data_IF_770425510734
#
_entry.id   IF_770425510734
#
_cell.length_a   1.000
_cell.length_b   1.000
_cell.length_c   1.000
_cell.angle_alpha   90.00
_cell.angle_beta   90.00
_cell.angle_gamma   90.00
#
_symmetry.space_group_name_H-M   'P 1'
#
loop_
_entity.id
_entity.type
_entity.pdbx_description
1 polymer ?
#
# COMPACT_ATOMS: atom_id res chain seq x y z
N UNK A 1 -9.76 19.44 -15.72
CA UNK A 1 -9.87 17.86 -15.70
C UNK A 1 -10.83 17.84 -16.51
N UNK A 2 -11.00 15.83 -16.35
CA UNK A 2 -11.77 14.97 -16.97
C UNK A 2 -13.15 15.20 -16.40
N UNK A 3 -14.67 15.85 -17.09
CA UNK A 3 -15.33 15.66 -16.13
C UNK A 3 -16.15 14.95 -15.11
N UNK A 4 -15.70 13.27 -15.82
CA UNK A 4 -16.59 12.05 -14.68
C UNK A 4 -15.66 12.02 -13.29
N UNK A 5 -14.17 12.71 -13.81
CA UNK A 5 -13.36 12.70 -12.60
C UNK A 5 -14.03 13.69 -11.32
N UNK A 6 -14.71 14.89 -11.62
CA UNK A 6 -14.96 15.64 -10.94
C UNK A 6 -16.49 15.47 -10.30
N UNK A 7 -17.16 14.89 -10.89
CA UNK A 7 -18.88 14.23 -10.50
C UNK A 7 -18.72 13.23 -9.77
N UNK A 8 -17.00 12.51 -9.91
CA UNK A 8 -16.68 11.59 -8.76
C UNK A 8 -16.50 11.72 -7.48
N UNK A 9 -15.32 12.62 -7.19
CA UNK A 9 -14.92 13.41 -6.33
C UNK A 9 -16.24 14.10 -5.62
N UNK A 10 -16.95 15.06 -6.38
CA UNK A 10 -18.01 15.62 -5.36
C UNK A 10 -19.38 14.28 -4.78
N UNK A 11 -19.57 13.50 -5.78
CA UNK A 11 -20.51 12.13 -5.12
C UNK A 11 -19.61 11.61 -3.91
N UNK A 12 -18.55 11.65 -3.55
CA UNK A 12 -17.45 11.22 -2.20
C UNK A 12 -17.83 12.37 -1.34
N UNK A 13 -17.41 13.43 -1.66
CA UNK A 13 -17.75 14.43 -0.84
C UNK A 13 -18.77 14.83 -0.73
N UNK A 14 -20.43 14.28 -1.00
CA UNK A 14 -21.64 14.67 -0.39
C UNK A 14 -21.88 13.52 0.16
N UNK A 15 -21.42 12.54 -0.05
CA UNK A 15 -21.35 11.06 1.00
C UNK A 15 -20.99 11.23 2.26
N UNK A 16 -19.54 11.85 2.10
CA UNK A 16 -18.45 12.21 3.37
C UNK A 16 -19.34 13.19 4.59
N UNK A 17 -20.50 13.93 3.77
CA UNK A 17 -21.56 14.91 4.41
C UNK A 17 -20.84 16.49 4.49
N UNK A 18 -19.89 16.58 3.99
CA UNK A 18 -18.77 17.79 4.19
C UNK A 18 -18.86 18.81 3.02
N UNK A 19 -19.41 19.90 3.12
CA UNK A 19 -19.43 20.61 1.86
C UNK A 19 -18.14 21.41 1.61
N UNK A 20 -17.86 21.66 0.39
CA UNK A 20 -16.36 21.89 0.05
C UNK A 20 -15.68 23.02 0.29
N UNK A 21 -16.56 24.21 0.83
CA UNK A 21 -16.51 25.70 1.65
C UNK A 21 -16.01 25.31 3.02
N UNK A 22 -16.35 24.61 3.52
CA UNK A 22 -16.10 24.30 4.76
C UNK A 22 -15.03 23.43 5.47
N UNK A 23 -14.20 23.26 3.52
CA UNK A 23 -12.88 22.72 3.98
C UNK A 23 -11.83 23.92 3.94
N UNK A 24 -11.07 24.06 4.73
CA UNK A 24 -9.85 24.30 5.33
C UNK A 24 -8.33 23.80 4.12
N UNK A 25 -8.09 22.40 4.80
CA UNK A 25 -7.06 22.06 4.10
C UNK A 25 -7.29 20.63 4.08
N UNK A 26 -6.20 19.48 3.38
CA UNK A 26 -6.63 18.42 3.81
C UNK A 26 -5.13 17.31 3.65
N UNK A 27 -5.30 16.44 4.67
CA UNK A 27 -3.91 15.86 4.83
C UNK A 27 -4.34 14.09 3.88
N UNK A 28 -2.94 13.74 3.26
CA UNK A 28 -3.17 13.03 2.66
C UNK A 28 -2.23 11.61 2.79
N UNK A 29 -2.31 10.60 3.28
CA UNK A 29 -1.44 9.25 3.19
C UNK A 29 -0.52 9.40 4.26
N UNK A 30 -1.02 9.95 5.69
CA UNK A 30 -0.52 10.08 6.66
C UNK A 30 -1.70 9.09 7.94
N UNK A 31 -1.24 9.04 9.21
CA UNK A 31 -2.24 8.00 10.22
C UNK A 31 -2.96 9.39 11.15
N UNK A 32 -3.91 8.76 11.27
CA UNK A 32 -4.81 9.82 12.04
C UNK A 32 -5.03 9.44 13.21
N UNK A 33 -4.56 10.15 14.14
CA UNK A 33 -4.25 9.63 15.79
C UNK A 33 -4.91 11.25 16.23
N UNK A 34 -6.03 11.07 17.21
CA UNK A 34 -6.71 11.81 17.56
C UNK A 34 -5.98 12.04 18.89
N UNK A 35 -5.62 13.29 19.56
CA UNK A 35 -4.87 13.91 20.05
C UNK A 35 -6.26 13.92 21.46
N UNK A 36 -5.58 13.40 22.65
CA UNK A 36 -3.98 13.27 22.95
C UNK A 36 -3.82 11.36 23.32
N UNK A 37 -4.77 10.50 22.36
CA UNK A 37 -4.58 8.88 22.78
C UNK A 37 -4.10 8.28 21.68
N UNK A 38 -2.63 7.99 21.72
CA UNK A 38 -2.43 7.11 20.61
C UNK A 38 -2.73 6.02 20.61
N UNK A 39 -3.44 5.27 21.95
CA UNK A 39 -4.20 4.11 22.00
C UNK A 39 -5.19 3.80 21.31
N UNK A 40 -6.47 5.00 21.12
CA UNK A 40 -7.82 5.21 20.88
C UNK A 40 -8.48 4.47 19.72
N UNK A 41 -9.31 3.87 19.92
CA UNK A 41 -10.15 2.95 18.74
C UNK A 41 -10.15 3.82 17.76
N UNK A 42 -10.35 5.53 17.84
CA UNK A 42 -10.69 6.10 16.80
C UNK A 42 -9.05 6.38 16.01
N UNK A 43 -7.99 5.84 16.40
CA UNK A 43 -7.30 5.64 15.51
C UNK A 43 -7.19 4.89 13.87
N UNK A 44 -6.98 6.03 13.25
CA UNK A 44 -7.09 4.99 11.88
C UNK A 44 -5.47 4.63 10.81
N UNK A 45 -5.55 3.93 10.28
CA UNK A 45 -4.40 3.91 9.67
C UNK A 45 -4.45 2.93 8.36
N UNK A 46 -3.96 2.70 7.76
CA UNK A 46 -3.48 1.79 6.45
C UNK A 46 -3.81 2.93 5.05
N UNK A 47 -3.84 2.20 4.02
CA UNK A 47 -3.90 2.89 2.77
C UNK A 47 -4.89 4.15 2.72
N UNK A 48 -4.55 4.81 1.43
CA UNK A 48 -5.34 5.89 1.30
C UNK A 48 -6.35 6.69 2.37
N UNK A 49 -5.72 6.68 3.11
CA UNK A 49 -6.24 7.79 3.90
C UNK A 49 -6.52 9.31 4.22
N UNK A 50 -6.99 9.98 3.92
CA UNK A 50 -7.92 11.49 3.47
C UNK A 50 -8.29 11.62 4.97
N UNK A 51 -7.70 12.59 5.35
CA UNK A 51 -8.07 13.99 6.22
C UNK A 51 -8.32 15.37 5.99
N UNK A 52 -10.21 15.70 5.93
CA UNK A 52 -10.26 16.90 5.87
C UNK A 52 -10.02 17.78 7.04
N UNK A 53 -9.25 18.76 7.61
CA UNK A 53 -9.16 19.70 7.68
C UNK A 53 -10.68 20.77 7.75
N UNK A 54 -11.58 20.89 8.48
CA UNK A 54 -12.62 21.75 8.62
C UNK A 54 -12.30 23.47 9.47
N UNK A 55 -13.16 24.33 8.45
CA UNK A 55 -12.75 25.66 9.05
C UNK A 55 -13.26 25.76 10.23
N UNK A 56 -14.21 24.70 10.79
CA UNK A 56 -14.61 25.02 12.51
C UNK A 56 -13.71 23.99 13.53
N UNK A 57 -12.74 23.40 12.76
CA UNK A 57 -11.12 22.88 13.84
C UNK A 57 -12.06 21.54 13.71
N UNK A 58 -12.87 20.92 13.21
CA UNK A 58 -12.94 19.24 13.54
C UNK A 58 -12.33 18.62 12.10
N UNK A 59 -12.27 17.58 12.35
CA UNK A 59 -11.55 16.48 10.76
C UNK A 59 -12.23 15.35 10.91
N UNK A 60 -12.25 15.30 9.83
CA UNK A 60 -13.24 14.12 9.05
C UNK A 60 -12.14 13.66 8.45
N UNK A 61 -12.23 12.06 8.69
CA UNK A 61 -11.65 11.02 8.32
C UNK A 61 -12.42 9.99 7.46
N UNK A 62 -11.70 9.70 6.07
CA UNK A 62 -12.47 9.13 5.10
C UNK A 62 -11.33 8.20 4.17
N UNK A 63 -11.59 6.98 4.31
CA UNK A 63 -10.68 6.27 3.66
C UNK A 63 -11.07 5.82 2.11
N UNK A 64 -10.06 6.50 1.21
CA UNK A 64 -10.23 6.39 -0.20
C UNK A 64 -9.52 5.03 -1.10
N UNK A 65 -10.84 3.86 -0.42
CA UNK A 65 -10.30 2.42 -1.93
C UNK A 65 -9.94 3.30 -2.96
N UNK A 66 -9.01 2.17 -3.50
CA UNK A 66 -8.96 2.37 -5.22
C UNK A 66 -10.19 2.41 -6.39
N UNK A 67 -11.22 2.13 -5.57
CA UNK A 67 -12.45 2.23 -6.27
C UNK A 67 -13.52 3.75 -5.82
N UNK A 68 -12.51 4.36 -5.26
CA UNK A 68 -13.17 5.78 -4.74
C UNK A 68 -12.14 6.81 -5.75
N UNK A 69 -10.87 5.94 -6.68
CA UNK A 69 -10.34 6.77 -7.55
C UNK A 69 -9.49 8.03 -6.58
N UNK A 70 -8.92 8.15 -5.72
CA UNK A 70 -7.71 9.03 -5.04
C UNK A 70 -7.49 9.61 -5.30
N UNK A 71 -6.61 9.20 -6.99
CA UNK A 71 -6.01 10.42 -7.91
C UNK A 71 -7.04 11.64 -8.02
N UNK A 72 -8.15 11.01 -8.64
CA UNK A 72 -9.39 11.86 -8.94
C UNK A 72 -9.70 12.64 -7.71
N UNK A 73 -10.15 12.77 -6.77
CA UNK A 73 -10.13 12.79 -4.93
C UNK A 73 -9.22 14.00 -5.23
N UNK A 74 -7.81 13.68 -4.88
CA UNK A 74 -6.93 14.87 -4.73
C UNK A 74 -6.76 15.77 -5.50
N UNK A 75 -6.48 15.55 -6.97
CA UNK A 75 -6.67 16.38 -7.89
C UNK A 75 -7.65 17.58 -7.87
N UNK A 76 -8.99 17.09 -7.51
CA UNK A 76 -10.13 17.87 -7.68
C UNK A 76 -9.42 19.06 -6.24
N UNK A 77 -9.73 18.21 -5.02
CA UNK A 77 -9.44 19.28 -4.13
C UNK A 77 -8.36 20.42 -4.23
N UNK A 78 -7.04 20.04 -4.92
CA UNK A 78 -6.24 20.92 -5.26
C UNK A 78 -6.84 22.08 -6.17
N UNK A 79 -7.36 21.33 -7.42
CA UNK A 79 -8.22 22.20 -8.02
C UNK A 79 -9.26 23.28 -7.61
N UNK A 80 -9.70 23.43 -6.33
CA UNK A 80 -11.01 23.89 -5.81
C UNK A 80 -9.96 24.77 -4.84
N UNK A 81 -8.94 25.14 -4.92
CA UNK A 81 -7.58 25.65 -4.31
C UNK A 81 -7.69 25.20 -2.96
N UNK A 82 -7.62 23.75 -2.55
CA UNK A 82 -7.80 23.42 -1.15
C UNK A 82 -5.97 22.97 -1.00
N UNK A 83 -5.23 23.65 -0.44
CA UNK A 83 -4.03 22.88 0.22
C UNK A 83 -3.53 21.60 0.57
N UNK A 84 -2.36 20.69 0.65
CA UNK A 84 -2.62 19.76 0.80
C UNK A 84 -1.62 19.75 1.64
N UNK A 85 -1.81 19.59 3.61
CA UNK A 85 -1.08 20.26 4.29
C UNK A 85 0.21 19.67 4.64
N UNK A 86 -0.08 18.02 4.45
CA UNK A 86 1.27 17.67 5.13
C UNK A 86 2.69 17.35 4.10
N UNK A 87 2.52 18.23 2.92
CA UNK A 87 3.44 18.13 2.05
C UNK A 87 4.72 18.53 2.45
N UNK A 88 5.91 18.02 2.76
CA UNK A 88 7.20 18.37 3.53
C UNK A 88 8.58 18.25 2.53
N UNK A 89 8.78 19.01 1.69
CA UNK A 89 9.88 18.46 0.71
C UNK A 89 11.20 18.91 1.30
N UNK A 90 12.36 17.71 1.47
CA UNK A 90 13.68 17.85 2.08
C UNK A 90 14.41 18.56 0.91
N UNK A 91 15.36 19.41 1.19
CA UNK A 91 16.41 19.89 0.35
C UNK A 91 17.39 18.18 0.10
N UNK A 92 17.39 18.42 -1.53
CA UNK A 92 18.18 17.09 -1.91
C UNK A 92 19.49 17.19 -1.12
N UNK A 93 20.00 16.08 -0.39
CA UNK A 93 21.54 16.03 -0.25
C UNK A 93 22.69 16.59 -1.33
N UNK A 94 22.48 15.92 -2.83
CA UNK A 94 23.17 16.16 -3.55
C UNK A 94 24.09 14.82 -4.05
N UNK A 95 24.04 13.89 -3.03
CA UNK A 95 25.06 12.78 -2.75
C UNK A 95 24.29 11.76 -3.76
N UNK A 96 25.59 10.69 -4.95
CA UNK A 96 24.87 9.87 -5.38
C UNK A 96 24.67 8.84 -4.78
N UNK A 97 23.68 8.12 -4.54
CA UNK A 97 23.29 6.90 -3.81
C UNK A 97 23.87 5.52 -4.42
N UNK A 98 24.62 4.57 -3.44
CA UNK A 98 24.73 3.27 -4.63
C UNK A 98 23.61 2.08 -4.70
N UNK A 99 23.47 2.30 -5.99
CA UNK A 99 21.85 0.85 -5.90
C UNK A 99 22.19 -0.15 -4.43
N UNK A 100 20.48 -0.24 -3.93
CA UNK A 100 20.84 -1.28 -3.16
C UNK A 100 19.30 -1.82 -3.00
N UNK A 101 19.55 -3.30 -2.92
CA UNK A 101 18.24 -3.96 -3.13
C UNK A 101 18.06 -4.94 -1.40
N UNK A 102 16.30 -4.21 -1.26
CA UNK A 102 15.46 -4.48 -0.23
C UNK A 102 15.05 -5.56 -0.23
N UNK A 103 15.30 -6.83 -0.24
CA UNK A 103 15.14 -8.00 -0.32
C UNK A 103 14.92 -8.88 1.02
N UNK A 104 14.37 -8.99 1.62
CA UNK A 104 13.93 -10.62 2.52
C UNK A 104 13.55 -11.96 1.74
N UNK A 105 15.11 -13.05 2.15
CA UNK A 105 14.54 -13.95 1.97
C UNK A 105 13.61 -14.96 2.89
N UNK A 106 12.63 -15.65 1.84
CA UNK A 106 11.40 -15.81 2.76
C UNK A 106 11.48 -17.31 2.73
N UNK A 107 11.45 -17.94 4.07
CA UNK A 107 11.64 -19.52 4.49
C UNK A 107 9.68 -19.76 4.00
N UNK A 108 9.00 -19.25 4.20
CA UNK A 108 7.19 -19.26 4.32
C UNK A 108 7.36 -19.29 2.94
N UNK A 109 8.08 -18.39 1.63
CA UNK A 109 8.05 -18.66 0.12
C UNK A 109 8.54 -20.00 -0.35
N UNK A 110 9.34 -20.60 0.33
CA UNK A 110 9.67 -21.58 0.35
C UNK A 110 9.10 -23.02 0.29
N UNK A 111 8.30 -22.94 1.51
CA UNK A 111 6.69 -23.57 2.12
C UNK A 111 6.09 -23.40 1.39
N UNK A 112 5.53 -22.72 0.94
CA UNK A 112 4.72 -22.36 0.16
C UNK A 112 4.52 -23.01 -1.51
N UNK A 113 5.53 -22.77 -1.99
CA UNK A 113 6.40 -23.61 -3.72
C UNK A 113 6.10 -25.20 -3.18
N UNK A 114 6.67 -25.68 -1.89
CA UNK A 114 6.78 -26.92 -1.44
C UNK A 114 5.81 -27.48 -2.16
N UNK A 115 4.23 -26.70 -0.75
CA UNK A 115 3.14 -27.57 -0.74
C UNK A 115 2.41 -27.30 -1.90
N UNK A 116 2.51 -25.99 -2.79
CA UNK A 116 1.73 -25.63 -4.07
C UNK A 116 2.37 -26.74 -4.78
N UNK A 117 3.63 -27.25 -5.32
CA UNK A 117 4.01 -28.99 -5.99
C UNK A 117 3.48 -30.17 -5.20
N UNK A 118 3.72 -30.08 -4.45
CA UNK A 118 2.96 -31.69 -3.70
C UNK A 118 1.55 -31.30 -3.51
N UNK A 119 0.61 -30.57 -3.93
CA UNK A 119 -0.90 -30.62 -4.55
C UNK A 119 -1.07 -31.00 -5.50
N UNK A 120 -0.10 -29.89 -6.02
CA UNK A 120 0.39 -30.05 -7.82
C UNK A 120 -0.02 -31.55 -8.22
N UNK A 121 1.52 -32.45 -7.94
CA UNK A 121 1.63 -33.53 -7.81
C UNK A 121 0.91 -34.93 -7.64
N UNK A 122 0.40 -34.40 -6.52
CA UNK A 122 -0.70 -35.64 -5.16
C UNK A 122 -1.65 -35.29 -6.81
N UNK A 123 -2.40 -34.49 -7.21
CA UNK A 123 -3.36 -34.06 -7.85
C UNK A 123 -3.41 -34.84 -9.14
N UNK A 124 -1.84 -35.21 -10.13
CA UNK A 124 -1.95 -35.61 -11.29
C UNK A 124 -1.85 -37.69 -10.75
N UNK A 125 -1.24 -37.55 -9.84
CA UNK A 125 -1.01 -38.73 -8.96
C UNK A 125 -2.86 -39.70 -8.80
N UNK A 126 -3.29 -38.82 -8.20
CA UNK A 126 -4.80 -39.59 -7.48
C UNK A 126 -5.73 -39.07 -9.20
N UNK A 127 -5.14 -38.27 -10.15
CA UNK A 127 -6.09 -38.34 -11.53
C UNK A 127 -5.61 -39.80 -12.40
N UNK A 128 -4.12 -39.88 -12.14
CA UNK A 128 -3.61 -40.88 -13.10
C UNK A 128 -3.45 -42.28 -12.98
N UNK A 129 -3.26 -42.46 -11.46
CA UNK A 129 -3.23 -43.86 -10.58
C UNK A 129 -4.90 -44.57 -9.99
N UNK A 130 -6.05 -43.58 -9.73
CA UNK A 130 -7.05 -44.03 -9.33
C UNK A 130 -7.84 -44.25 -10.17
N UNK A 131 -7.58 -44.18 -11.44
CA UNK A 131 -8.05 -43.66 -12.76
C UNK A 131 -9.74 -44.19 -12.65
N UNK A 132 -10.54 -43.18 -13.11
CA UNK A 132 -12.03 -42.82 -12.82
C UNK A 132 -12.73 -41.97 -11.79
N UNK A 133 -13.84 -41.98 -12.04
CA UNK A 133 -14.61 -40.87 -11.37
C UNK A 133 -14.10 -40.11 -9.91
N UNK A 134 -13.76 -40.75 -8.66
CA UNK A 134 -13.36 -40.98 -7.34
C UNK A 134 -12.33 -40.38 -7.78
N UNK A 135 -11.21 -40.61 -8.71
CA UNK A 135 -9.78 -40.24 -8.68
C UNK A 135 -9.97 -38.38 -9.02
N UNK A 136 -11.29 -38.00 -10.32
CA UNK A 136 -11.10 -36.95 -10.19
C UNK A 136 -11.72 -35.94 -9.15
N UNK A 137 -12.81 -36.83 -8.43
CA UNK A 137 -13.33 -35.88 -7.15
C UNK A 137 -12.30 -35.85 -6.19
N UNK A 138 -11.40 -36.07 -5.88
CA UNK A 138 -10.11 -35.82 -5.20
C UNK A 138 -9.32 -34.74 -5.73
N UNK A 139 -8.72 -35.09 -7.27
CA UNK A 139 -8.15 -34.27 -7.94
C UNK A 139 -8.34 -32.86 -7.82
N UNK A 140 -10.13 -32.50 -7.76
CA UNK A 140 -10.23 -31.15 -8.23
C UNK A 140 -9.88 -30.64 -7.01
N UNK A 141 -10.26 -30.59 -5.54
CA UNK A 141 -9.90 -29.71 -4.52
C UNK A 141 -8.28 -29.37 -4.24
N UNK A 142 -7.25 -30.61 -4.38
CA UNK A 142 -5.95 -30.43 -4.95
C UNK A 142 -5.47 -29.77 -5.43
N UNK A 143 -5.87 -29.86 -6.96
CA UNK A 143 -5.56 -28.21 -7.64
C UNK A 143 -5.72 -26.99 -7.36
N UNK A 144 -7.34 -27.10 -6.70
CA UNK A 144 -7.66 -26.25 -5.92
C UNK A 144 -6.78 -25.49 -4.91
N UNK A 145 -6.26 -26.07 -3.99
CA UNK A 145 -5.62 -26.17 -3.02
C UNK A 145 -3.70 -25.72 -3.61
N UNK A 146 -3.69 -26.33 -4.78
CA UNK A 146 -2.41 -25.67 -5.39
C UNK A 146 -2.43 -24.37 -5.86
N UNK A 147 -3.33 -24.60 -6.72
CA UNK A 147 -4.32 -23.12 -7.20
C UNK A 147 -3.91 -21.63 -5.92
N UNK A 148 -4.55 -21.91 -4.70
CA UNK A 148 -4.83 -21.27 -3.48
C UNK A 148 -3.39 -20.78 -2.98
N UNK A 149 -2.52 -21.97 -3.15
CA UNK A 149 -0.86 -21.58 -2.13
C UNK A 149 -0.11 -20.66 -3.09
N UNK A 150 -0.66 -21.17 -4.87
CA UNK A 150 0.55 -20.10 -6.07
C UNK A 150 -0.04 -18.54 -5.79
N UNK A 151 -1.40 -18.43 -5.14
CA UNK A 151 -2.47 -17.47 -5.16
C UNK A 151 -1.96 -16.71 -3.55
N UNK A 152 -1.32 -17.38 -2.57
CA UNK A 152 -0.27 -17.04 -1.68
C UNK A 152 0.66 -16.49 -2.11
N UNK A 153 1.34 -17.59 -2.41
CA UNK A 153 2.80 -17.31 -3.08
C UNK A 153 2.90 -15.44 -3.94
N UNK A 154 1.45 -15.55 -5.16
CA UNK A 154 2.06 -14.29 -5.84
C UNK A 154 1.97 -13.03 -5.12
N UNK A 155 1.14 -12.93 -3.92
CA UNK A 155 0.55 -11.63 -3.93
C UNK A 155 1.83 -11.62 -2.05
N UNK A 156 3.16 -11.77 -2.11
CA UNK A 156 3.71 -11.71 -1.31
C UNK A 156 5.37 -12.05 -2.20
N UNK A 157 5.24 -11.50 -3.19
CA UNK A 157 7.02 -11.31 -3.70
C UNK A 157 7.29 -10.22 -3.96
N UNK A 158 6.53 -9.24 -3.46
CA UNK A 158 7.42 -7.41 -4.07
C UNK A 158 8.53 -6.99 -3.22
N UNK A 159 9.37 -6.61 -3.11
CA UNK A 159 10.46 -6.29 -3.06
C UNK A 159 11.00 -4.67 -4.06
N UNK A 160 11.94 -4.03 -3.30
CA UNK A 160 12.26 -2.52 -3.57
C UNK A 160 13.81 -2.89 -3.83
N UNK A 161 14.06 -1.75 -5.30
CA UNK A 161 15.14 -1.33 -5.12
C UNK A 161 15.72 -0.08 -5.52
N UNK A 162 16.46 0.29 -4.70
CA UNK A 162 16.45 2.16 -4.75
C UNK A 162 18.14 2.08 -5.26
N UNK A 163 17.84 3.39 -6.49
CA UNK A 163 19.04 3.70 -7.30
C UNK A 163 19.16 5.48 -6.83
N UNK A 164 20.23 6.01 -7.11
CA UNK A 164 20.58 7.57 -7.12
C UNK A 164 19.32 8.41 -7.89
N UNK A 165 18.54 7.56 -8.52
CA UNK A 165 17.83 8.29 -9.18
C UNK A 165 16.44 8.21 -9.34
N UNK A 166 16.23 6.53 -9.09
CA UNK A 166 14.86 5.87 -9.80
C UNK A 166 14.74 4.48 -8.61
N UNK A 167 13.54 4.49 -7.51
CA UNK A 167 12.84 3.59 -7.43
C UNK A 167 12.26 2.49 -8.17
N UNK A 168 12.90 1.51 -8.12
CA UNK A 168 12.16 -0.60 -8.71
C UNK A 168 11.58 -1.12 -8.13
N UNK A 169 10.18 -0.91 -8.25
CA UNK A 169 9.41 -1.81 -7.65
C UNK A 169 9.34 -2.97 -8.25
N UNK A 170 9.85 -4.71 -8.08
CA UNK A 170 9.63 -5.56 -8.25
C UNK A 170 8.84 -6.44 -7.88
N UNK A 171 7.43 -6.75 -9.08
CA UNK A 171 6.90 -7.71 -8.55
C UNK A 171 6.91 -8.77 -9.62
N UNK A 172 6.26 -10.19 -9.55
CA UNK A 172 6.34 -11.25 -10.06
C UNK A 172 5.76 -11.36 -11.90
N UNK A 173 7.11 -11.15 -12.22
CA UNK A 173 6.77 -10.80 -13.66
C UNK A 173 7.03 -9.14 -14.09
N UNK A 174 7.11 -8.33 -13.57
CA UNK A 174 7.12 -6.89 -13.38
C UNK A 174 8.00 -6.39 -12.85
N UNK A 175 8.62 -5.42 -13.22
CA UNK A 175 9.56 -4.40 -12.87
C UNK A 175 8.57 -3.00 -13.37
N UNK A 176 8.41 -2.29 -12.21
CA UNK A 176 7.86 -0.86 -12.32
C UNK A 176 9.11 -0.23 -11.56
N UNK A 177 9.60 0.60 -12.83
CA UNK A 177 10.47 2.00 -12.13
C UNK A 177 9.69 3.29 -11.75
N UNK A 178 10.00 3.92 -11.27
CA UNK A 178 9.53 5.16 -10.70
C UNK A 178 10.80 6.09 -10.62
N UNK A 179 10.54 7.22 -11.36
CA UNK A 179 11.91 8.33 -11.20
C UNK A 179 11.69 9.04 -9.85
N UNK A 180 12.44 9.26 -9.20
CA UNK A 180 12.42 10.28 -8.07
C UNK A 180 11.51 11.78 -8.61
N UNK A 181 12.23 12.46 -10.31
CA UNK A 181 11.32 12.94 -10.47
C UNK A 181 10.12 13.36 -10.49
N UNK A 182 9.45 12.07 -10.86
CA UNK A 182 7.95 11.86 -10.78
C UNK A 182 7.54 11.73 -9.91
N UNK A 183 8.27 11.53 -8.53
CA UNK A 183 7.90 11.40 -7.13
C UNK A 183 7.20 12.49 -6.67
N UNK A 184 6.29 12.70 -5.70
CA UNK A 184 5.91 13.99 -4.52
C UNK A 184 6.37 13.44 -3.35
N UNK A 185 5.44 12.57 -3.36
CA UNK A 185 5.22 11.98 -1.32
C UNK A 185 5.89 10.07 -1.47
N UNK A 186 5.89 9.43 -0.61
CA UNK A 186 5.61 8.22 -0.64
C UNK A 186 5.59 7.68 1.13
N UNK A 187 4.78 6.87 1.31
CA UNK A 187 3.82 6.74 2.99
C UNK A 187 4.09 5.05 2.87
N UNK A 188 4.91 4.32 3.74
CA UNK A 188 5.18 2.72 4.35
C UNK A 188 4.07 3.16 5.13
N UNK A 189 3.34 2.42 5.40
CA UNK A 189 1.95 1.36 6.51
C UNK A 189 1.87 -0.01 6.64
N UNK A 190 0.86 -0.16 7.65
CA UNK A 190 0.52 -1.84 7.58
C UNK A 190 -0.67 -1.69 6.38
N UNK A 191 -0.64 -2.67 6.13
CA UNK A 191 -1.80 -2.69 5.05
C UNK A 191 -3.20 -3.56 5.88
N UNK A 192 -4.40 -3.03 5.61
CA UNK A 192 -5.75 -3.11 6.22
C UNK A 192 -5.73 -5.15 6.03
N UNK A 193 -5.83 -5.50 4.94
CA UNK A 193 -5.85 -6.68 4.68
C UNK A 193 -5.24 -7.48 5.59
N UNK A 194 -5.51 -8.89 6.48
CA UNK A 194 -5.13 -9.56 6.96
C UNK A 194 -4.01 -10.69 6.04
N UNK A 195 -4.04 -10.38 5.13
CA UNK A 195 -3.07 -11.50 3.81
C UNK A 195 -1.92 -10.93 3.98
N UNK A 196 -1.71 -9.43 3.59
CA UNK A 196 -0.37 -8.62 3.53
C UNK A 196 -0.23 -7.28 4.98
N UNK A 197 1.00 -7.34 4.91
CA UNK A 197 1.99 -7.10 6.39
C UNK A 197 2.15 -5.58 6.10
N UNK A 198 2.88 -5.20 4.74
CA UNK A 198 3.55 -3.66 4.67
C UNK A 198 2.63 -3.08 3.33
N UNK A 199 2.31 -2.17 3.39
CA UNK A 199 2.04 -1.33 1.67
C UNK A 199 3.33 -0.14 1.96
N UNK A 200 3.14 0.34 0.57
CA UNK A 200 3.65 1.70 0.23
C UNK A 200 2.84 2.20 -0.80
N UNK A 201 2.65 3.75 0.13
CA UNK A 201 1.87 4.49 -0.77
C UNK A 201 3.16 5.45 -1.97
N UNK A 202 2.25 5.92 -3.13
CA UNK A 202 3.32 6.71 -3.82
C UNK A 202 2.20 8.05 -4.26
N UNK A 203 2.75 8.96 -4.47
CA UNK A 203 2.37 10.11 -5.06
C UNK A 203 2.85 10.27 -5.83
N UNK A 204 2.32 10.49 -7.20
CA UNK A 204 3.61 11.30 -8.31
C UNK A 204 2.86 12.89 -7.88
N UNK A 205 4.31 13.52 -8.86
CA UNK A 205 4.23 15.19 -8.68
C UNK A 205 2.81 15.53 -9.56
N UNK A 206 2.07 14.80 -10.81
CA UNK A 206 1.12 14.64 -10.97
C UNK A 206 -0.14 14.74 -10.52
N UNK A 207 -0.16 13.96 -9.21
CA UNK A 207 -0.88 13.59 -8.04
C UNK A 207 -1.65 11.89 -8.55
N UNK A 208 -0.86 11.59 -9.14
CA UNK A 208 -1.54 10.05 -9.50
C UNK A 208 -1.01 9.22 -8.09
N UNK A 209 -1.76 8.61 -7.27
CA UNK A 209 -1.90 7.97 -6.35
C UNK A 209 -1.58 6.61 -6.81
N UNK A 210 -0.49 5.74 -6.50
CA UNK A 210 -0.51 4.32 -6.54
C UNK A 210 -0.04 3.82 -5.32
N UNK A 211 -0.34 2.30 -5.21
CA UNK A 211 -0.37 1.80 -3.82
C UNK A 211 0.25 -0.14 -4.29
N UNK A 212 1.43 -0.20 -3.55
CA UNK A 212 1.84 -1.36 -3.89
C UNK A 212 2.48 -2.20 -2.67
N UNK A 213 1.82 -3.89 -2.26
CA UNK A 213 2.29 -4.10 -1.50
C UNK A 213 3.72 -4.76 -1.47
N UNK A 214 4.16 -4.33 0.21
CA UNK A 214 5.57 -4.43 -0.63
C UNK A 214 6.21 -5.77 0.58
N UNK A 215 5.49 -6.63 0.50
CA UNK A 215 5.79 -8.25 1.47
C UNK A 215 6.85 -8.55 1.56
N UNK A 216 8.02 -8.68 1.19
CA UNK A 216 9.49 -8.77 0.85
C UNK A 216 10.25 -7.55 1.12
N UNK A 217 10.21 -6.29 1.49
CA UNK A 217 11.07 -5.18 2.16
C UNK A 217 11.03 -5.74 3.68
N UNK A 218 12.09 -5.92 4.07
CA UNK A 218 12.33 -5.98 5.65
C UNK A 218 12.17 -4.70 6.50
N UNK A 219 10.97 -4.97 7.58
CA UNK A 219 10.30 -3.71 8.11
C UNK A 219 11.55 -3.06 9.20
N UNK A 220 12.70 -3.80 9.53
CA UNK A 220 13.75 -2.85 9.81
C UNK A 220 14.43 -2.24 8.89
N UNK A 221 14.22 -2.41 7.65
CA UNK A 221 15.14 -1.21 6.59
C UNK A 221 14.58 -0.48 6.17
N UNK A 222 12.92 -0.09 6.44
CA UNK A 222 12.01 0.49 5.93
C UNK A 222 12.44 1.93 6.26
N UNK A 223 12.69 2.21 7.74
CA UNK A 223 13.07 3.59 8.28
C UNK A 223 14.61 3.77 7.14
N UNK A 224 15.40 3.09 6.71
CA UNK A 224 16.59 3.26 5.84
C UNK A 224 16.32 3.94 4.62
N UNK A 225 15.51 2.76 4.06
CA UNK A 225 14.66 3.38 2.82
C UNK A 225 13.81 4.78 2.89
N UNK A 226 13.24 5.04 4.24
CA UNK A 226 12.68 6.07 4.28
C UNK A 226 13.66 7.62 3.86
N UNK A 227 14.74 7.35 4.86
CA UNK A 227 15.68 8.51 4.38
C UNK A 227 16.69 8.93 3.42
N UNK A 228 16.47 7.18 2.59
CA UNK A 228 17.41 7.96 1.74
C UNK A 228 16.40 8.33 0.31
N UNK A 229 14.92 8.08 0.55
CA UNK A 229 13.75 9.06 -0.30
C UNK A 229 14.27 10.69 -0.02
N UNK A 230 14.22 10.43 1.80
CA UNK A 230 14.30 12.46 1.72
C UNK A 230 15.90 12.59 1.59
N UNK A 231 16.46 11.94 1.41
CA UNK A 231 17.95 12.44 0.96
C UNK A 231 17.24 12.97 -0.34
N UNK A 232 16.81 12.48 -1.15
CA UNK A 232 16.90 12.57 -2.67
C UNK A 232 15.25 13.37 -2.87
N UNK A 233 15.05 14.21 -1.80
CA UNK A 233 14.16 15.14 -1.66
C UNK A 233 12.49 14.99 -1.94
N UNK A 234 12.14 13.54 -1.88
CA UNK A 234 10.80 12.95 -1.87
C UNK A 234 10.67 13.36 -0.12
N UNK A 235 9.18 13.70 0.08
CA UNK A 235 8.76 13.78 0.88
C UNK A 235 8.10 11.92 1.48
N UNK A 236 9.04 11.46 2.45
CA UNK A 236 9.02 10.01 2.65
C UNK A 236 8.31 10.20 4.17
N UNK A 237 7.41 9.02 4.20
CA UNK A 237 7.40 8.69 5.86
C UNK A 237 7.14 7.45 6.22
N UNK A 238 7.20 6.84 7.12
CA UNK A 238 7.90 5.43 7.84
C UNK A 238 6.42 6.03 9.04
N UNK A 239 5.32 5.14 8.86
CA UNK A 239 4.31 5.37 9.74
C UNK A 239 4.45 3.97 10.68
N UNK A 240 5.45 2.50 9.97
CA UNK A 240 5.43 1.75 10.48
C UNK A 240 6.10 2.13 12.60
N UNK A 241 5.51 2.00 13.75
CA UNK A 241 6.33 1.97 14.59
C UNK A 241 7.25 0.82 15.19
N UNK A 242 8.25 1.65 15.32
CA UNK A 242 9.87 0.91 15.87
C UNK A 242 9.24 -0.10 16.66
N UNK A 243 8.82 0.60 17.83
CA UNK A 243 9.01 -0.25 18.97
C UNK A 243 7.52 -1.40 19.69
N UNK A 244 6.73 -1.49 18.35
CA UNK A 244 5.61 -2.48 18.26
C UNK A 244 6.18 -3.82 17.38
N UNK A 245 6.75 -5.12 18.70
CA UNK A 245 6.99 -6.00 18.42
C UNK A 245 6.11 -7.38 18.03
N UNK A 246 5.24 -6.61 18.19
CA UNK A 246 3.79 -7.23 17.77
C UNK A 246 2.90 -6.78 16.97
N UNK A 247 2.02 -8.13 16.11
CA UNK A 247 0.49 -7.77 15.21
C UNK A 247 -0.19 -7.22 15.96
N UNK A 248 -0.26 -6.95 16.66
CA UNK A 248 -1.54 -6.41 18.16
C UNK A 248 -2.08 -4.83 17.34
N UNK A 249 -2.51 -4.95 16.17
CA UNK A 249 -3.08 -3.68 15.49
C UNK A 249 -4.18 -4.52 15.46
N UNK A 250 -5.62 -4.14 16.18
CA UNK A 250 -6.62 -4.43 16.81
C UNK A 250 -7.35 -3.95 14.94
N UNK A 251 -7.64 -5.10 14.23
CA UNK A 251 -8.71 -5.15 13.01
C UNK A 251 -10.03 -4.56 13.36
N UNK A 252 -9.89 -3.47 13.15
CA UNK A 252 -11.36 -2.89 12.80
C UNK A 252 -12.07 -2.86 12.00
N UNK A 253 -12.60 -3.76 11.90
CA UNK A 253 -13.64 -4.17 10.37
C UNK A 253 -14.90 -3.32 10.79
N UNK A 254 -15.05 -2.35 10.17
CA UNK A 254 -16.43 -1.77 9.98
C UNK A 254 -16.97 -2.19 8.91
#
# INVERSE_FOLDING_TARGET
>A
MNPRHQRQATRLLRHIGVPLQDIRSFSFMKRYTPVPDRHSQQNKFGPGLLTLHLKDGTDRVQTLHTRHHPSATIRYLLEQNIPLDNLHLPQPSGRTEEETTYRRPSLYLFWHAILCLLAFCLGFWQAGIRGGTGGLIVSLPLFALAVYWMYVLLTRFCYLTLDGETMQVHSMGRTVTLPYAEMLKVNFDFAREQQFTHVMEVLGRDYRYRLFYIGRVPRSQLREVCQRLQRSGIDATCSLNTDKRHYDDVYHVQ
#
